data_IF_521820398700
#
_entry.id   IF_521820398700
#
_cell.length_a   1.000
_cell.length_b   1.000
_cell.length_c   1.000
_cell.angle_alpha   90.00
_cell.angle_beta   90.00
_cell.angle_gamma   90.00
#
_symmetry.space_group_name_H-M   'P 1'
#
loop_
_entity.id
_entity.type
_entity.pdbx_description
1 polymer ?
#
# COMPACT_ATOMS: atom_id res chain seq x y z
N UNK A 1 -0.77 -45.36 -19.35
CA UNK A 1 -1.36 -46.36 -18.48
C UNK A 1 -2.13 -46.16 -16.97
N UNK A 2 -3.14 -45.70 -16.47
CA UNK A 2 -3.53 -45.77 -15.33
C UNK A 2 -3.60 -46.67 -14.75
N UNK A 3 -3.56 -47.06 -13.41
CA UNK A 3 -4.16 -47.99 -12.28
C UNK A 3 -3.79 -47.42 -10.87
N UNK A 4 -4.49 -47.02 -9.96
CA UNK A 4 -4.14 -45.89 -8.43
C UNK A 4 -3.94 -46.92 -7.56
N UNK A 5 -3.84 -45.81 -6.45
CA UNK A 5 -2.88 -46.59 -5.25
C UNK A 5 -4.50 -45.98 -4.53
N UNK A 6 -5.03 -46.84 -3.83
CA UNK A 6 -5.83 -47.16 -2.83
C UNK A 6 -6.04 -46.44 -2.04
N UNK A 7 -6.64 -45.15 -1.73
CA UNK A 7 -6.98 -44.31 -0.54
C UNK A 7 -7.34 -45.24 1.19
N UNK A 8 -6.21 -45.01 1.63
CA UNK A 8 -6.29 -45.98 3.20
C UNK A 8 -6.92 -44.68 4.25
N UNK A 9 -8.31 -45.08 4.26
CA UNK A 9 -8.94 -44.63 5.22
C UNK A 9 -8.46 -44.62 6.82
N UNK A 10 -7.82 -43.36 7.33
CA UNK A 10 -7.71 -43.49 8.16
C UNK A 10 -7.09 -41.95 9.04
N UNK A 11 -7.96 -41.22 8.99
CA UNK A 11 -8.26 -39.54 9.91
C UNK A 11 -6.90 -39.67 10.85
N UNK A 12 -5.85 -38.90 10.51
CA UNK A 12 -4.65 -38.25 11.54
C UNK A 12 -4.84 -36.88 10.83
N UNK A 13 -5.46 -36.12 11.64
CA UNK A 13 -5.23 -34.70 11.42
C UNK A 13 -4.88 -33.58 10.25
N UNK A 14 -5.81 -33.82 9.04
CA UNK A 14 -5.90 -32.87 8.79
C UNK A 14 -5.82 -31.45 10.01
N UNK A 15 -4.37 -30.41 10.03
CA UNK A 15 -4.24 -29.64 10.52
C UNK A 15 -4.32 -28.94 9.11
N UNK A 16 -5.42 -28.11 8.58
CA UNK A 16 -6.06 -27.27 7.40
C UNK A 16 -5.44 -26.04 8.22
N UNK A 17 -3.98 -25.73 7.65
CA UNK A 17 -3.35 -24.89 7.78
C UNK A 17 -4.14 -24.10 6.77
N UNK A 18 -4.60 -23.11 7.26
CA UNK A 18 -5.63 -22.11 6.06
C UNK A 18 -4.39 -20.85 5.98
N UNK A 19 -3.24 -20.90 5.33
CA UNK A 19 -2.64 -19.90 4.97
C UNK A 19 -3.53 -19.36 4.31
N UNK A 20 -3.94 -18.08 5.08
CA UNK A 20 -4.90 -17.01 4.51
C UNK A 20 -3.79 -16.17 4.17
N UNK A 21 -2.92 -16.37 3.06
CA UNK A 21 -2.72 -15.26 2.27
C UNK A 21 -3.96 -14.23 2.10
N UNK A 22 -3.29 -13.65 3.37
CA UNK A 22 -4.48 -12.54 3.20
C UNK A 22 -3.47 -11.32 1.88
N UNK A 23 -3.00 -11.29 0.76
CA UNK A 23 -2.34 -10.23 0.07
C UNK A 23 -2.81 -9.08 0.30
N UNK A 24 -2.38 -7.96 1.46
CA UNK A 24 -2.72 -7.05 1.22
C UNK A 24 -1.94 -6.29 0.69
N UNK A 25 -1.67 -6.29 -0.55
CA UNK A 25 -0.93 -5.42 -1.88
C UNK A 25 -1.65 -4.17 -2.43
N UNK A 26 -1.94 -3.46 -1.15
CA UNK A 26 -2.28 -1.74 -1.46
C UNK A 26 -1.82 -0.53 -0.56
N UNK A 27 -0.74 -1.16 -0.62
CA UNK A 27 0.11 0.25 0.29
C UNK A 27 1.34 0.49 -0.02
N UNK A 28 1.31 1.44 -1.95
CA UNK A 28 2.40 1.29 -2.37
C UNK A 28 1.62 3.31 -2.45
N UNK A 29 2.32 4.16 -1.90
CA UNK A 29 2.27 5.31 -1.75
C UNK A 29 3.07 5.75 -3.32
N UNK A 30 2.82 6.47 -3.70
CA UNK A 30 3.60 7.24 -4.75
C UNK A 30 4.20 8.53 -4.67
N UNK A 31 5.66 8.31 -4.33
CA UNK A 31 6.65 9.57 -3.92
C UNK A 31 7.12 10.19 -5.08
N UNK A 32 7.13 11.53 -5.64
CA UNK A 32 8.27 12.59 -6.22
C UNK A 32 9.08 12.92 -5.75
N UNK A 33 9.46 13.34 -6.83
CA UNK A 33 10.97 14.43 -6.98
C UNK A 33 10.61 15.29 -7.80
N UNK A 34 11.04 16.27 -8.00
CA UNK A 34 10.61 17.46 -8.72
C UNK A 34 12.37 17.96 -9.22
N UNK A 35 12.58 18.06 -10.67
CA UNK A 35 13.97 18.86 -10.78
C UNK A 35 13.76 19.72 -11.44
N UNK A 36 12.64 20.62 -12.12
CA UNK A 36 12.80 21.57 -12.79
C UNK A 36 11.24 22.80 -12.92
N UNK A 37 11.23 23.48 -13.12
CA UNK A 37 10.13 23.88 -13.85
C UNK A 37 10.65 24.90 -14.66
N UNK A 38 9.65 25.05 -16.25
CA UNK A 38 9.79 25.79 -17.40
C UNK A 38 8.81 26.86 -17.36
N UNK A 39 8.51 28.11 -17.31
CA UNK A 39 7.50 29.04 -17.41
C UNK A 39 8.16 29.73 -18.47
N UNK A 40 6.53 29.85 -19.64
CA UNK A 40 6.74 30.68 -20.55
C UNK A 40 5.49 31.08 -20.47
N UNK A 41 5.34 32.30 -21.30
CA UNK A 41 4.39 33.12 -21.88
C UNK A 41 4.09 33.76 -23.48
N UNK A 42 3.56 33.77 -24.17
CA UNK A 42 3.49 34.53 -25.45
C UNK A 42 3.50 36.29 -25.37
N UNK A 43 3.59 36.77 -24.62
CA UNK A 43 2.83 38.35 -23.61
C UNK A 43 4.47 38.32 -23.26
N UNK A 44 5.09 39.86 -22.81
CA UNK A 44 5.66 40.52 -21.98
C UNK A 44 4.86 40.42 -20.24
N UNK A 45 5.73 39.89 -19.55
CA UNK A 45 4.84 39.97 -18.35
C UNK A 45 6.12 40.03 -16.97
N UNK A 46 5.80 40.92 -16.22
CA UNK A 46 6.05 41.15 -15.30
C UNK A 46 6.73 40.64 -13.96
N UNK A 47 6.73 39.35 -14.14
CA UNK A 47 6.95 38.12 -13.60
C UNK A 47 8.46 37.51 -14.02
N UNK A 48 9.42 37.71 -12.85
CA UNK A 48 11.07 37.44 -12.95
C UNK A 48 11.28 36.88 -11.58
N UNK A 49 12.65 36.23 -12.03
CA UNK A 49 13.62 35.42 -11.08
C UNK A 49 13.85 36.13 -9.66
N UNK A 50 13.67 37.47 -9.82
CA UNK A 50 14.11 38.58 -8.55
C UNK A 50 12.70 39.01 -7.51
N UNK A 51 11.46 38.28 -8.04
CA UNK A 51 10.35 38.84 -7.45
C UNK A 51 9.56 37.80 -7.27
N UNK A 52 10.09 36.55 -7.18
CA UNK A 52 9.34 34.91 -6.99
C UNK A 52 9.87 35.54 -4.98
N UNK A 53 8.47 35.09 -4.04
CA UNK A 53 9.08 34.87 -2.86
C UNK A 53 9.15 33.67 -2.35
N UNK A 54 7.99 33.20 -2.46
CA UNK A 54 8.00 31.71 -2.31
C UNK A 54 7.35 30.78 -3.58
N UNK A 55 7.81 29.16 -3.40
CA UNK A 55 7.30 28.47 -4.70
C UNK A 55 6.73 27.07 -3.45
N UNK A 56 5.36 26.74 -3.98
CA UNK A 56 4.50 25.60 -3.17
C UNK A 56 4.15 24.73 -4.29
N UNK A 57 4.71 23.28 -3.45
CA UNK A 57 4.72 22.30 -4.25
C UNK A 57 4.04 21.19 -3.37
N UNK A 58 2.70 20.90 -3.52
CA UNK A 58 1.47 20.02 -2.58
C UNK A 58 1.44 20.33 -1.13
N UNK A 59 1.40 21.98 -1.18
CA UNK A 59 1.58 22.80 -0.11
C UNK A 59 3.17 22.77 0.80
N UNK A 60 3.80 22.55 0.15
CA UNK A 60 5.35 22.30 0.89
C UNK A 60 6.63 23.62 0.37
N UNK A 61 6.53 24.04 0.62
CA UNK A 61 7.82 25.24 1.01
C UNK A 61 9.40 24.43 -0.10
N UNK A 62 9.16 25.06 -1.37
CA UNK A 62 10.47 24.47 -2.28
C UNK A 62 11.67 25.65 -1.60
N UNK A 63 12.32 25.06 -0.66
CA UNK A 63 13.46 25.93 0.20
C UNK A 63 15.08 26.06 -1.07
N UNK A 64 15.59 25.07 -1.11
CA UNK A 64 16.53 24.84 -2.41
C UNK A 64 15.93 25.34 -3.98
N UNK A 65 15.95 26.42 -4.03
CA UNK A 65 15.67 26.38 -5.95
C UNK A 65 16.49 27.79 -6.23
N UNK A 66 16.83 27.52 -7.96
CA UNK A 66 17.01 29.26 -8.28
C UNK A 66 16.51 29.30 -9.76
N UNK A 67 16.75 30.11 -9.99
CA UNK A 67 15.90 30.57 -11.16
C UNK A 67 16.49 31.77 -11.84
N UNK A 68 16.63 31.31 -13.32
CA UNK A 68 17.29 31.83 -14.69
C UNK A 68 16.33 32.06 -16.08
N UNK A 69 16.61 33.10 -16.76
CA UNK A 69 15.88 33.55 -17.78
C UNK A 69 14.31 34.68 -17.61
N UNK A 70 13.89 34.50 -18.68
CA UNK A 70 12.51 35.45 -18.42
C UNK A 70 11.46 34.46 -18.81
N UNK A 71 10.17 34.82 -18.97
CA UNK A 71 9.15 34.67 -19.09
C UNK A 71 8.74 34.44 -20.45
N UNK A 72 8.87 35.40 -20.91
CA UNK A 72 8.60 35.64 -22.66
C UNK A 72 9.47 34.33 -23.16
N UNK A 73 8.91 33.91 -23.90
CA UNK A 73 9.98 32.85 -24.81
C UNK A 73 8.52 32.07 -26.16
N UNK A 74 9.02 32.29 -27.37
CA UNK A 74 8.56 31.88 -28.26
C UNK A 74 8.20 30.10 -27.59
N UNK A 75 7.95 29.33 -28.79
CA UNK A 75 7.75 27.85 -28.25
C UNK A 75 8.99 27.36 -28.19
N UNK A 76 10.20 28.31 -29.48
CA UNK A 76 11.17 27.02 -29.46
C UNK A 76 12.42 27.95 -28.13
N UNK A 77 12.11 28.71 -28.20
CA UNK A 77 13.43 29.54 -26.78
C UNK A 77 13.02 29.27 -25.45
N UNK A 78 14.28 29.25 -24.61
CA UNK A 78 14.30 28.79 -23.23
C UNK A 78 13.64 29.58 -22.93
N UNK A 79 12.08 29.78 -21.78
CA UNK A 79 11.76 30.11 -21.04
C UNK A 79 12.43 30.82 -19.50
N UNK A 80 11.74 31.04 -18.63
CA UNK A 80 11.93 31.23 -17.07
C UNK A 80 12.25 29.33 -16.64
N UNK A 81 13.46 29.29 -16.35
CA UNK A 81 13.84 28.34 -15.57
C UNK A 81 13.63 28.20 -13.84
N UNK A 82 12.63 27.72 -13.33
CA UNK A 82 13.28 27.19 -11.94
C UNK A 82 13.71 25.98 -11.92
N UNK A 83 14.94 25.32 -11.66
CA UNK A 83 15.57 24.56 -10.85
C UNK A 83 15.04 24.53 -9.16
N UNK A 84 14.65 23.37 -8.75
CA UNK A 84 14.14 23.17 -7.40
C UNK A 84 14.97 21.84 -7.21
N UNK A 85 15.57 21.22 -5.80
CA UNK A 85 15.91 20.21 -4.93
C UNK A 85 14.30 20.00 -4.34
N UNK A 86 13.12 19.02 -4.95
CA UNK A 86 12.35 18.91 -3.79
C UNK A 86 12.16 18.39 -2.63
N UNK A 87 11.75 18.20 -1.50
CA UNK A 87 11.52 16.72 -0.70
C UNK A 87 10.84 16.20 -1.45
N UNK A 88 11.19 14.75 -0.82
CA UNK A 88 10.24 13.48 -1.33
C UNK A 88 8.90 14.22 -1.07
N UNK A 89 7.84 14.05 -2.36
CA UNK A 89 6.27 14.45 -2.27
C UNK A 89 5.26 13.31 -2.30
N UNK A 90 4.47 12.98 -1.22
CA UNK A 90 3.78 12.17 -1.10
C UNK A 90 1.89 12.46 -2.38
N UNK A 91 1.97 11.70 -3.10
CA UNK A 91 0.86 11.86 -3.95
C UNK A 91 0.01 10.99 -4.20
N UNK A 92 -1.44 11.93 -3.90
CA UNK A 92 -2.43 11.17 -3.18
C UNK A 92 -3.40 10.58 -4.74
N UNK A 93 -3.77 12.03 -5.27
CA UNK A 93 -4.49 11.54 -6.49
C UNK A 93 -4.19 12.05 -7.70
N UNK A 94 -3.29 11.74 -8.01
CA UNK A 94 -2.18 11.96 -9.27
C UNK A 94 -2.25 13.57 -9.86
N UNK A 95 -2.52 14.19 -8.82
CA UNK A 95 -2.70 15.55 -8.75
C UNK A 95 -1.79 16.41 -7.77
N UNK A 96 -1.23 17.57 -8.22
CA UNK A 96 0.50 18.08 -7.60
C UNK A 96 -0.20 19.79 -7.48
N UNK A 97 -0.49 20.07 -6.56
CA UNK A 97 -0.67 21.92 -6.83
C UNK A 97 -0.17 22.32 -6.39
N UNK A 98 0.66 23.20 -7.57
CA UNK A 98 2.20 24.16 -7.70
C UNK A 98 1.40 25.82 -7.78
N UNK A 99 2.32 26.39 -6.69
CA UNK A 99 1.80 27.74 -6.65
C UNK A 99 3.25 28.57 -6.54
N UNK A 100 3.48 29.80 -7.58
CA UNK A 100 4.52 30.76 -6.90
C UNK A 100 3.95 32.00 -6.25
N UNK A 101 4.01 32.24 -5.27
CA UNK A 101 4.33 33.62 -5.40
C UNK A 101 5.13 34.07 -5.29
N UNK A 102 4.33 35.94 -6.10
CA UNK A 102 5.30 37.39 -6.55
C UNK A 102 4.75 38.40 -5.18
N UNK A 103 5.31 39.25 -5.18
CA UNK A 103 5.52 40.33 -4.69
C UNK A 103 4.10 40.60 -5.01
N UNK A 104 2.98 40.70 -5.30
CA UNK A 104 1.91 41.34 -6.04
C UNK A 104 0.62 40.21 -6.71
N UNK A 105 1.02 39.28 -6.71
CA UNK A 105 0.19 38.25 -7.40
C UNK A 105 0.49 36.73 -6.89
N UNK A 106 -0.47 35.73 -6.77
CA UNK A 106 -0.16 34.24 -6.48
C UNK A 106 -0.54 33.33 -7.53
N UNK A 107 -0.38 33.06 -8.58
CA UNK A 107 -0.12 32.02 -9.36
C UNK A 107 -0.19 30.60 -8.97
N UNK A 108 -1.68 29.82 -9.27
CA UNK A 108 -1.51 28.69 -8.73
C UNK A 108 -2.02 27.97 -9.84
N UNK A 109 -1.59 26.33 -10.01
CA UNK A 109 -2.24 25.50 -11.05
C UNK A 109 -2.11 23.68 -10.86
N UNK A 110 -2.37 23.11 -10.91
CA UNK A 110 -2.50 21.61 -10.85
C UNK A 110 -1.84 20.79 -11.82
N UNK A 111 -0.57 20.66 -11.54
CA UNK A 111 -0.04 19.28 -12.53
C UNK A 111 -1.11 18.25 -12.37
N UNK A 112 -0.80 17.26 -13.53
CA UNK A 112 -1.39 15.92 -14.07
C UNK A 112 -0.45 15.11 -14.24
N UNK A 113 -0.46 14.11 -13.19
CA UNK A 113 0.81 13.03 -13.09
C UNK A 113 0.32 11.74 -14.14
N UNK A 114 1.31 11.43 -14.84
CA UNK A 114 1.36 10.22 -15.48
C UNK A 114 1.78 8.84 -14.64
N UNK A 115 0.93 7.69 -14.95
CA UNK A 115 1.35 6.28 -13.98
C UNK A 115 2.03 5.64 -14.28
N UNK A 116 3.78 6.27 -14.68
CA UNK A 116 4.84 5.71 -14.71
C UNK A 116 5.49 6.33 -13.31
N UNK A 117 6.70 5.24 -12.83
CA UNK A 117 7.38 5.12 -11.90
C UNK A 117 9.22 4.89 -12.31
N UNK A 118 9.97 5.32 -11.95
CA UNK A 118 11.46 5.25 -12.05
C UNK A 118 11.48 5.66 -13.23
N UNK A 119 11.26 6.37 -14.17
CA UNK A 119 11.48 7.28 -15.11
C UNK A 119 11.04 9.07 -15.03
N UNK A 120 12.09 9.75 -15.82
CA UNK A 120 11.71 11.16 -15.62
C UNK A 120 11.02 11.30 -16.72
N UNK A 121 9.54 11.85 -16.12
CA UNK A 121 8.52 12.67 -16.46
C UNK A 121 8.55 14.12 -16.92
N UNK A 122 8.11 14.43 -17.61
CA UNK A 122 7.57 15.60 -18.02
C UNK A 122 5.62 16.01 -18.04
N UNK A 123 5.04 17.30 -17.09
CA UNK A 123 3.85 17.34 -17.10
C UNK A 123 3.52 18.76 -17.36
N UNK A 124 2.45 19.40 -18.08
CA UNK A 124 2.47 20.78 -18.82
C UNK A 124 0.94 21.76 -17.73
N UNK A 125 1.02 23.13 -17.83
CA UNK A 125 -0.19 22.77 -17.16
C UNK A 125 -0.45 24.28 -17.45
N UNK A 126 -1.15 25.45 -17.82
CA UNK A 126 -1.72 26.67 -17.94
C UNK A 126 -2.29 27.39 -16.80
N UNK A 127 -1.59 27.95 -16.60
CA UNK A 127 -1.84 29.72 -15.79
C UNK A 127 -2.40 30.54 -16.33
N UNK A 128 -3.39 30.93 -15.63
CA UNK A 128 -4.31 32.41 -16.26
C UNK A 128 -3.39 33.94 -15.52
N UNK A 129 -2.96 34.60 -16.71
CA UNK A 129 -2.63 36.24 -16.03
C UNK A 129 -3.80 37.13 -15.86
N UNK A 130 -4.63 37.05 -14.27
CA UNK A 130 -5.45 38.07 -15.15
C UNK A 130 -5.31 39.61 -14.79
N UNK A 131 -4.25 39.85 -14.42
CA UNK A 131 -3.83 41.48 -14.89
C UNK A 131 -3.20 41.29 -16.29
N UNK A 132 -3.00 40.38 -16.71
CA UNK A 132 -2.11 40.82 -18.05
C UNK A 132 -2.92 40.23 -19.34
N UNK A 133 -4.40 39.42 -18.50
CA UNK A 133 -5.07 38.99 -19.65
C UNK A 133 -4.10 38.18 -20.49
N UNK A 134 -3.42 37.41 -20.24
CA UNK A 134 -2.21 37.07 -20.90
C UNK A 134 -2.15 35.20 -20.08
N UNK A 135 -1.39 34.02 -21.35
CA UNK A 135 -1.65 32.81 -20.29
C UNK A 135 -0.36 32.73 -19.84
N UNK A 136 0.15 31.64 -18.94
CA UNK A 136 1.61 31.44 -18.69
C UNK A 136 1.76 29.78 -18.76
N UNK A 137 2.16 28.88 -19.93
CA UNK A 137 2.46 27.36 -19.55
C UNK A 137 3.61 27.40 -19.02
N UNK A 138 2.87 26.25 -17.66
CA UNK A 138 4.05 25.53 -16.67
C UNK A 138 4.77 24.40 -17.19
N UNK A 139 5.82 23.88 -17.09
CA UNK A 139 6.02 23.00 -17.36
C UNK A 139 6.65 21.91 -16.82
N UNK A 140 6.93 20.84 -15.91
CA UNK A 140 7.30 20.77 -14.73
C UNK A 140 8.15 19.39 -15.06
N UNK A 141 9.22 19.40 -15.07
CA UNK A 141 10.21 17.66 -14.79
C UNK A 141 10.51 17.15 -13.54
N UNK A 142 9.87 15.92 -13.30
CA UNK A 142 9.86 14.65 -12.52
C UNK A 142 10.21 13.69 -12.27
N UNK A 143 10.56 12.77 -11.31
CA UNK A 143 10.60 11.76 -11.28
C UNK A 143 9.72 11.22 -10.17
N UNK A 144 9.23 9.96 -10.79
CA UNK A 144 7.90 9.22 -9.17
C UNK A 144 8.77 8.24 -9.23
N UNK A 145 8.33 8.01 -7.88
CA UNK A 145 9.04 6.52 -7.38
C UNK A 145 8.41 5.88 -6.79
N UNK A 146 8.01 4.57 -6.50
CA UNK A 146 7.25 3.68 -5.16
C UNK A 146 7.60 3.35 -3.94
N UNK A 147 7.12 4.03 -2.86
CA UNK A 147 7.52 4.55 -2.02
C UNK A 147 6.13 3.63 -0.60
N UNK A 148 7.20 2.36 -0.39
CA UNK A 148 6.81 1.43 0.54
C UNK A 148 6.40 2.07 2.26
N UNK A 149 5.22 2.48 2.89
CA UNK A 149 4.93 2.58 4.16
C UNK A 149 5.45 1.97 4.69
N UNK A 150 6.58 1.68 5.67
CA UNK A 150 6.67 0.85 7.32
C UNK A 150 5.77 0.96 8.31
N UNK A 151 4.87 1.83 8.09
CA UNK A 151 3.70 2.00 8.64
C UNK A 151 2.78 2.00 8.76
N UNK A 152 1.73 1.12 9.07
CA UNK A 152 0.27 0.66 9.29
C UNK A 152 -0.70 1.16 8.55
N UNK A 153 -0.76 0.66 7.14
CA UNK A 153 -1.89 0.55 6.77
C UNK A 153 -3.01 -0.36 6.68
N UNK A 154 -3.46 -0.37 8.01
CA UNK A 154 -4.95 -1.61 8.53
C UNK A 154 -5.61 -0.29 8.97
N UNK A 155 -6.69 0.25 7.83
CA UNK A 155 -7.60 0.49 8.07
C UNK A 155 -8.74 -0.13 7.41
N UNK A 156 -8.40 -1.81 7.46
CA UNK A 156 -8.61 -3.02 6.96
C UNK A 156 -8.67 -3.52 8.31
N UNK A 157 -9.64 -4.72 8.93
CA UNK A 157 -9.18 -4.91 9.60
C UNK A 157 -8.72 -4.54 11.19
N UNK A 158 -9.06 -4.13 12.33
CA UNK A 158 -8.28 -4.15 13.73
C UNK A 158 -8.12 -5.09 14.18
N UNK A 159 -6.80 -5.04 14.40
CA UNK A 159 -6.03 -6.26 15.69
C UNK A 159 -7.06 -7.08 16.15
N UNK A 160 -8.01 -6.68 16.67
CA UNK A 160 -9.32 -6.95 16.79
C UNK A 160 -10.27 -8.08 16.59
N UNK A 161 -10.29 -7.59 15.58
CA UNK A 161 -11.26 -8.23 14.85
C UNK A 161 -10.45 -9.65 14.39
N UNK A 162 -9.35 -9.48 13.68
CA UNK A 162 -8.18 -10.74 14.02
C UNK A 162 -8.38 -11.53 14.91
N UNK A 163 -7.85 -11.54 16.06
CA UNK A 163 -8.49 -11.93 17.57
C UNK A 163 -9.54 -12.59 17.65
N UNK A 164 -10.61 -11.57 17.06
CA UNK A 164 -11.99 -12.43 17.36
C UNK A 164 -12.63 -13.54 16.64
N UNK A 165 -12.11 -13.45 15.30
CA UNK A 165 -12.19 -14.79 14.40
C UNK A 165 -11.40 -15.76 14.98
N UNK A 166 -10.21 -15.73 15.38
CA UNK A 166 -9.02 -16.76 15.78
C UNK A 166 -9.73 -17.22 17.19
N UNK A 167 -10.43 -16.84 18.10
CA UNK A 167 -11.18 -16.79 19.57
C UNK A 167 -12.51 -17.38 19.27
N UNK A 168 -13.18 -17.04 18.00
CA UNK A 168 -14.57 -18.13 17.42
C UNK A 168 -14.10 -18.74 17.12
N UNK A 169 -13.27 -19.64 16.43
CA UNK A 169 -12.90 -20.42 15.66
C UNK A 169 -11.90 -21.50 16.54
N UNK A 170 -11.64 -21.09 17.50
CA UNK A 170 -10.99 -21.82 18.79
C UNK A 170 -12.39 -22.23 19.61
N UNK A 171 -13.16 -21.72 19.78
CA UNK A 171 -14.41 -22.23 21.08
C UNK A 171 -15.11 -23.15 19.89
N UNK A 172 -15.38 -22.51 18.72
CA UNK A 172 -16.06 -23.58 18.03
C UNK A 172 -15.69 -24.80 17.86
N UNK A 173 -14.16 -25.08 17.68
CA UNK A 173 -13.79 -26.30 17.69
C UNK A 173 -13.48 -27.37 19.15
N UNK A 174 -13.60 -26.32 20.29
CA UNK A 174 -13.88 -27.00 21.55
C UNK A 174 -15.18 -27.37 22.04
N UNK A 175 -16.70 -26.85 21.15
CA UNK A 175 -17.73 -27.28 21.26
C UNK A 175 -17.85 -28.46 20.55
N UNK A 176 -17.31 -28.58 19.52
CA UNK A 176 -17.09 -29.92 18.45
C UNK A 176 -16.71 -30.82 19.41
N UNK A 177 -15.22 -30.55 19.48
CA UNK A 177 -14.71 -31.17 20.83
C UNK A 177 -15.75 -32.29 21.74
N UNK A 178 -15.68 -31.55 22.43
CA UNK A 178 -17.04 -31.82 23.89
C UNK A 178 -18.29 -32.38 23.56
N UNK A 179 -19.03 -31.77 22.17
CA UNK A 179 -20.23 -32.54 21.70
C UNK A 179 -19.68 -33.87 21.22
N UNK A 180 -18.83 -34.30 20.44
CA UNK A 180 -18.31 -35.52 19.46
C UNK A 180 -18.02 -36.75 21.19
N UNK A 181 -17.14 -35.75 22.36
CA UNK A 181 -17.20 -36.94 23.62
C UNK A 181 -18.12 -37.82 24.16
N UNK A 182 -19.23 -36.24 24.06
CA UNK A 182 -20.73 -36.48 24.62
C UNK A 182 -21.36 -37.15 23.86
N UNK A 183 -21.62 -37.74 22.55
CA UNK A 183 -22.15 -38.75 21.63
C UNK A 183 -21.19 -39.94 22.14
N UNK A 184 -20.11 -39.78 22.29
CA UNK A 184 -19.81 -41.04 22.19
C UNK A 184 -19.73 -42.18 23.70
N UNK A 185 -20.00 -41.45 24.78
CA UNK A 185 -20.10 -41.29 26.04
C UNK A 185 -21.71 -42.46 26.21
N UNK A 186 -22.40 -41.45 25.36
CA UNK A 186 -24.18 -41.69 25.44
C UNK A 186 -24.13 -43.18 24.29
N UNK A 187 -23.45 -43.35 23.53
CA UNK A 187 -23.01 -44.79 22.66
C UNK A 187 -22.70 -45.79 23.00
N UNK A 188 -21.53 -45.83 23.95
CA UNK A 188 -21.46 -46.78 24.95
C UNK A 188 -21.77 -46.51 26.89
N UNK A 189 -22.58 -46.44 26.65
CA UNK A 189 -23.06 -47.27 28.21
C UNK A 189 -21.97 -48.18 28.85
N UNK A 190 -21.52 -48.11 29.42
CA UNK A 190 -20.56 -49.59 30.45
C UNK A 190 -21.37 -49.85 30.66
N UNK A 191 -21.67 -51.17 30.14
CA UNK A 191 -21.60 -52.26 31.14
C UNK A 191 -20.87 -53.25 31.06
N UNK A 192 -19.90 -52.96 32.58
CA UNK A 192 -18.97 -54.32 32.85
C UNK A 192 -19.02 -53.92 34.22
N UNK A 193 -19.62 -54.71 35.09
CA UNK A 193 -19.18 -54.98 36.63
C UNK A 193 -20.81 -56.78 36.80
N UNK A 194 -20.01 -57.79 36.40
CA UNK A 194 -20.88 -58.91 36.92
C UNK A 194 -19.66 -60.11 36.73
N UNK A 195 -18.89 -61.25 37.12
CA UNK A 195 -18.34 -62.12 36.53
C UNK A 195 -17.37 -62.39 36.65
N UNK A 196 -15.96 -63.18 37.30
CA UNK A 196 -16.03 -63.71 37.54
C UNK A 196 -15.60 -65.10 37.59
N UNK A 197 -14.53 -66.17 37.79
CA UNK A 197 -13.84 -67.31 37.13
C UNK A 197 -12.71 -66.96 36.11
N UNK A 198 -11.42 -67.59 36.60
CA UNK A 198 -10.99 -68.32 37.38
C UNK A 198 -10.33 -69.50 35.88
N UNK A 199 -9.05 -69.76 35.96
CA UNK A 199 -8.29 -71.16 35.84
C UNK A 199 -6.57 -71.04 35.20
N UNK A 200 -5.63 -70.64 36.25
CA UNK A 200 -4.22 -70.97 35.86
C UNK A 200 -4.21 -71.84 36.97
N UNK A 201 -3.79 -73.29 36.34
CA UNK A 201 -3.25 -74.08 36.67
C UNK A 201 -2.37 -75.09 35.64
N UNK A 202 -1.65 -75.60 35.76
CA UNK A 202 -0.99 -77.07 34.89
C UNK A 202 -0.07 -77.02 33.46
N UNK A 203 0.58 -77.52 32.69
CA UNK A 203 2.12 -77.93 34.00
C UNK A 203 3.23 -77.99 32.76
N UNK A 204 4.52 -77.48 33.26
CA UNK A 204 5.45 -78.37 33.85
C UNK A 204 6.66 -78.82 32.49
N UNK A 205 7.81 -79.26 32.94
CA UNK A 205 8.53 -79.70 32.18
C UNK A 205 10.07 -78.19 32.32
N UNK A 206 11.44 -78.94 32.57
CA UNK A 206 12.19 -80.06 32.95
C UNK A 206 13.29 -79.56 33.44
N UNK A 207 14.25 -80.53 34.35
CA UNK A 207 15.13 -80.44 34.45
C UNK A 207 16.01 -79.63 36.47
N UNK A 208 16.32 -80.48 37.17
CA UNK A 208 16.91 -81.28 37.28
C UNK A 208 16.81 -82.52 38.60
#
# INVERSE_FOLDING_TARGET
MLQPAVLNKSLRSFLIILVVDIGFNKCQHLSMVVESFNLRSEQTTHLTCSRIREILLNKKLLKDWHCIGGTKAASREPGMWIMATSPLIKVEEKKVPFEIAYDEVIISTIFELEDKVNQQLTSTATMHLQRENSNLNATMTYIQFRTDETARCSEGISAGVVVSIIEGLMLAAIGVCAALQYYRKKRHPIHSVFGREGAENLGNDNEE
#
